data_IF_100825160212
#
_entry.id   IF_100825160212
#
_cell.length_a   1.000
_cell.length_b   1.000
_cell.length_c   1.000
_cell.angle_alpha   90.00
_cell.angle_beta   90.00
_cell.angle_gamma   90.00
#
_symmetry.space_group_name_H-M   'P 1'
#
loop_
_entity.id
_entity.type
_entity.pdbx_description
1 polymer ?
#
# COMPACT_ATOMS: atom_id res chain seq x y z
N UNK A 1 9.47 -39.92 -6.69
CA UNK A 1 10.19 -38.58 -6.92
C UNK A 1 9.40 -37.55 -6.72
N UNK A 2 9.23 -37.13 -4.91
CA UNK A 2 8.21 -36.80 -4.63
C UNK A 2 8.91 -34.69 -5.74
N UNK A 3 8.19 -33.98 -6.17
CA UNK A 3 8.80 -32.75 -6.58
C UNK A 3 7.90 -32.21 -5.44
N UNK A 4 9.75 -31.21 -5.09
CA UNK A 4 10.15 -30.54 -3.75
C UNK A 4 9.15 -29.10 -4.03
N UNK A 5 7.99 -28.58 -3.62
CA UNK A 5 7.80 -27.68 -2.74
C UNK A 5 8.32 -26.41 -3.27
N UNK A 6 7.61 -26.18 -4.59
CA UNK A 6 8.24 -24.35 -5.02
C UNK A 6 7.28 -23.61 -3.67
N UNK A 7 8.49 -23.12 -3.19
CA UNK A 7 7.98 -22.32 -2.38
C UNK A 7 8.16 -20.93 -2.73
N UNK A 8 6.81 -20.36 -2.72
CA UNK A 8 6.77 -18.89 -3.30
C UNK A 8 7.07 -18.06 -2.12
N UNK A 9 8.39 -17.84 -2.06
CA UNK A 9 8.64 -16.88 -0.87
C UNK A 9 8.03 -15.35 -1.22
N UNK A 10 6.78 -15.42 -0.80
CA UNK A 10 5.68 -13.87 -0.52
C UNK A 10 6.44 -12.81 -0.02
N UNK A 11 6.73 -12.34 -0.90
CA UNK A 11 7.35 -10.72 -0.99
C UNK A 11 6.86 -10.03 0.35
N UNK A 12 7.07 -10.32 1.50
CA UNK A 12 6.47 -9.49 2.91
C UNK A 12 6.87 -8.09 2.30
N UNK A 13 5.91 -6.92 1.98
CA UNK A 13 6.20 -5.68 1.78
C UNK A 13 5.73 -5.39 2.99
N UNK A 14 5.94 -4.26 3.78
CA UNK A 14 5.47 -3.41 4.51
C UNK A 14 4.65 -2.52 4.18
N UNK A 15 3.38 -2.77 4.75
CA UNK A 15 2.42 -1.53 4.55
C UNK A 15 2.29 -0.42 4.73
N UNK A 16 2.56 0.78 4.13
CA UNK A 16 2.67 2.06 4.44
C UNK A 16 1.10 2.61 4.14
N UNK A 17 0.53 3.48 5.38
CA UNK A 17 -0.83 4.29 5.05
C UNK A 17 -0.54 5.29 4.43
N UNK A 18 -1.93 5.38 3.75
CA UNK A 18 -2.21 6.24 2.56
C UNK A 18 -2.99 7.56 3.61
N UNK A 19 -1.81 7.94 4.08
CA UNK A 19 -2.57 9.36 4.80
C UNK A 19 -3.06 10.17 4.15
N UNK A 20 -2.81 10.69 3.18
CA UNK A 20 -3.87 11.49 1.88
C UNK A 20 -5.26 11.28 1.52
N UNK A 21 -5.24 9.91 1.61
CA UNK A 21 -6.68 9.39 1.85
C UNK A 21 -7.33 9.54 2.90
N UNK A 22 -6.60 9.47 4.16
CA UNK A 22 -7.44 9.28 5.63
C UNK A 22 -7.74 10.98 5.92
N UNK A 23 -6.81 11.78 5.48
CA UNK A 23 -6.91 13.30 5.60
C UNK A 23 -8.29 13.85 4.93
N UNK A 24 -7.94 13.37 3.39
CA UNK A 24 -9.41 13.56 2.90
C UNK A 24 -10.78 13.23 3.30
N UNK A 25 -10.69 12.45 3.01
CA UNK A 25 -11.93 11.49 4.34
C UNK A 25 -12.35 12.31 5.40
N UNK A 26 -11.26 12.84 6.18
CA UNK A 26 -11.61 13.26 8.04
C UNK A 26 -11.76 14.84 7.03
N UNK A 27 -11.38 15.77 6.35
CA UNK A 27 -11.84 16.97 6.14
C UNK A 27 -13.63 16.93 5.71
N UNK A 28 -14.27 15.73 5.22
CA UNK A 28 -15.35 15.43 5.02
C UNK A 28 -16.17 14.72 6.01
N UNK A 29 -15.50 14.59 6.90
CA UNK A 29 -16.27 13.81 8.90
C UNK A 29 -16.89 12.83 8.28
N UNK A 30 -16.57 12.07 7.26
CA UNK A 30 -16.89 10.58 7.12
C UNK A 30 -16.30 9.62 7.05
N UNK A 31 -16.93 8.27 8.05
CA UNK A 31 -16.05 6.84 8.31
C UNK A 31 -15.59 6.45 7.09
N UNK A 32 -14.71 5.20 7.26
CA UNK A 32 -14.29 4.50 6.52
C UNK A 32 -15.68 3.72 5.85
N UNK A 33 -16.32 3.33 6.73
CA UNK A 33 -17.75 2.78 6.85
C UNK A 33 -18.35 3.33 5.59
N UNK A 34 -19.03 4.22 6.02
CA UNK A 34 -19.97 5.29 5.06
C UNK A 34 -19.45 5.28 3.75
N UNK A 35 -18.08 5.99 3.50
CA UNK A 35 -17.50 6.01 2.30
C UNK A 35 -17.60 4.51 1.53
N UNK A 36 -16.86 3.50 2.11
CA UNK A 36 -16.98 2.27 1.18
C UNK A 36 -18.49 1.80 1.48
N UNK A 37 -19.92 2.18 1.80
CA UNK A 37 -21.28 2.13 1.16
C UNK A 37 -21.54 3.05 0.06
N UNK A 38 -21.21 3.96 -0.03
CA UNK A 38 -21.57 5.49 -0.59
C UNK A 38 -20.71 4.91 -2.23
N UNK A 39 -19.49 4.31 -2.14
CA UNK A 39 -19.04 3.98 -2.99
C UNK A 39 -18.97 2.48 -3.41
N UNK A 40 -19.95 1.55 -2.98
CA UNK A 40 -20.27 0.43 -3.12
C UNK A 40 -19.24 -0.78 -3.14
N UNK A 41 -18.31 -0.59 -2.46
CA UNK A 41 -17.11 -1.30 -2.05
C UNK A 41 -17.72 -1.77 -0.56
N UNK A 42 -16.57 -3.16 -0.26
CA UNK A 42 -16.77 -3.84 1.27
C UNK A 42 -15.50 -3.00 1.82
N UNK A 43 -16.00 -2.31 3.03
CA UNK A 43 -15.62 -1.46 4.05
C UNK A 43 -14.33 -2.30 4.47
N UNK A 44 -13.76 -3.57 4.36
CA UNK A 44 -12.51 -3.88 4.49
C UNK A 44 -11.62 -3.97 3.30
N UNK A 45 -12.51 -4.05 2.40
CA UNK A 45 -11.46 -3.21 0.79
C UNK A 45 -11.19 -2.22 1.15
N UNK A 46 -11.60 -0.88 1.56
CA UNK A 46 -11.26 -0.04 1.53
C UNK A 46 -10.56 0.73 2.65
N UNK A 47 -10.75 0.22 3.99
CA UNK A 47 -9.53 0.01 4.95
C UNK A 47 -8.54 -0.90 4.34
N UNK A 48 -8.44 -1.67 3.76
CA UNK A 48 -6.69 -2.28 3.45
C UNK A 48 -6.09 -1.39 2.19
N UNK A 49 -7.17 -0.92 1.78
CA UNK A 49 -7.10 0.48 0.87
C UNK A 49 -5.95 1.68 1.70
N UNK A 50 -6.39 1.97 2.63
CA UNK A 50 -6.16 3.35 3.14
C UNK A 50 -5.04 2.95 3.73
N UNK A 51 -4.93 1.77 4.39
CA UNK A 51 -3.59 1.15 5.28
C UNK A 51 -2.59 0.78 4.65
N UNK A 52 -2.65 0.66 3.60
CA UNK A 52 -1.92 -0.15 2.28
C UNK A 52 -1.48 -1.18 2.37
N UNK A 53 -2.52 -1.96 3.01
CA UNK A 53 -2.18 -3.39 2.69
C UNK A 53 -2.26 -3.97 1.77
N UNK A 54 -3.53 -3.14 0.47
CA UNK A 54 -3.54 -3.63 -0.53
C UNK A 54 -2.98 -3.11 -1.80
N UNK A 55 -2.61 -3.66 -2.82
CA UNK A 55 -1.75 -2.64 -4.29
C UNK A 55 -0.67 -1.77 -3.96
N UNK A 56 0.40 -2.30 -4.67
CA UNK A 56 1.23 -1.21 -4.56
C UNK A 56 0.45 -0.16 -5.43
N UNK A 57 -0.50 -0.16 -5.64
CA UNK A 57 -1.14 1.41 -6.61
C UNK A 57 -2.61 0.46 -6.59
N UNK A 58 -3.12 1.86 -6.19
CA UNK A 58 -4.85 2.00 -6.68
C UNK A 58 -5.06 1.66 -8.30
N UNK A 59 -6.18 0.73 -8.52
CA UNK A 59 -7.06 0.29 -9.72
C UNK A 59 -7.42 1.94 -10.40
N UNK A 60 -7.41 2.22 -11.41
CA UNK A 60 -7.94 3.60 -12.45
C UNK A 60 -9.26 4.15 -11.63
N UNK A 61 -10.08 2.83 -12.15
CA UNK A 61 -11.37 2.82 -11.49
C UNK A 61 -11.63 3.49 -9.82
N UNK A 62 -11.04 2.50 -9.11
CA UNK A 62 -11.40 3.29 -7.71
C UNK A 62 -10.80 4.95 -7.38
N UNK A 63 -9.51 4.97 -8.45
CA UNK A 63 -8.80 6.70 -7.98
C UNK A 63 -10.14 7.17 -8.34
N UNK A 64 -10.58 7.44 -9.54
CA UNK A 64 -11.89 7.97 -10.00
C UNK A 64 -12.52 7.84 -9.48
N UNK A 65 -13.08 7.24 -8.85
CA UNK A 65 -14.28 7.04 -7.46
C UNK A 65 -14.00 7.68 -6.27
N UNK A 66 -12.69 7.76 -5.71
CA UNK A 66 -12.53 8.33 -4.82
C UNK A 66 -11.92 9.69 -5.44
N UNK A 67 -11.46 10.17 -6.33
CA UNK A 67 -11.48 11.72 -6.46
C UNK A 67 -12.90 12.26 -6.78
N UNK A 68 -13.70 11.73 -7.28
CA UNK A 68 -15.14 12.42 -6.92
C UNK A 68 -15.77 12.39 -5.77
N UNK A 69 -16.08 11.28 -4.98
CA UNK A 69 -16.72 10.96 -3.99
C UNK A 69 -16.08 12.41 -2.62
N UNK A 70 -14.29 12.31 -2.75
CA UNK A 70 -13.73 13.02 -1.59
C UNK A 70 -13.68 14.29 -2.09
N UNK A 71 -14.32 14.57 -3.38
CA UNK A 71 -14.28 16.41 -3.52
C UNK A 71 -12.49 16.81 -3.85
N UNK A 72 -11.95 16.20 -4.37
CA UNK A 72 -10.69 16.58 -4.03
C UNK A 72 -10.00 16.78 -5.68
N UNK A 73 -9.38 18.03 -5.88
CA UNK A 73 -8.71 17.97 -7.38
C UNK A 73 -7.80 17.20 -7.97
N UNK A 74 -7.97 16.51 -9.14
CA UNK A 74 -7.80 15.58 -9.47
C UNK A 74 -5.95 15.51 -9.63
N UNK A 75 -5.48 16.60 -10.06
CA UNK A 75 -4.26 16.80 -9.89
C UNK A 75 -3.26 16.47 -8.80
N UNK A 76 -4.15 16.92 -7.71
CA UNK A 76 -3.81 17.09 -6.17
C UNK A 76 -3.57 15.56 -5.60
N UNK A 77 -4.55 15.14 -6.40
CA UNK A 77 -4.84 13.87 -5.87
C UNK A 77 -3.57 12.54 -6.25
N UNK A 78 -3.43 12.82 -7.48
CA UNK A 78 -2.36 11.98 -8.33
C UNK A 78 -0.93 12.45 -7.93
N UNK A 79 -0.98 13.69 -7.92
CA UNK A 79 0.19 13.84 -7.06
C UNK A 79 0.74 13.48 -5.69
N UNK A 80 -0.22 13.74 -4.84
CA UNK A 80 -0.58 12.54 -3.42
C UNK A 80 -0.53 11.37 -3.87
N UNK A 81 -0.54 10.49 -4.77
CA UNK A 81 -0.54 9.10 -5.22
C UNK A 81 0.54 8.75 -5.20
N UNK A 82 1.51 9.58 -5.92
CA UNK A 82 2.43 9.52 -6.62
C UNK A 82 3.65 9.96 -5.85
N UNK A 83 3.69 10.39 -4.52
CA UNK A 83 4.00 10.72 -3.50
C UNK A 83 4.35 9.31 -2.56
N UNK A 84 3.25 8.54 -2.06
CA UNK A 84 3.03 7.52 -1.98
C UNK A 84 3.50 6.52 -2.29
N UNK A 85 3.29 6.41 -3.69
CA UNK A 85 4.45 5.31 -4.27
C UNK A 85 5.87 5.35 -3.86
N UNK A 86 6.38 6.40 -4.00
CA UNK A 86 7.59 6.38 -4.22
C UNK A 86 8.64 6.46 -2.51
N UNK A 87 7.42 6.70 -1.65
CA UNK A 87 7.72 6.38 -0.27
C UNK A 87 7.39 4.82 0.22
N UNK A 88 6.40 4.26 -0.29
CA UNK A 88 6.49 2.89 -0.37
C UNK A 88 7.61 2.13 -1.13
N UNK A 89 7.71 2.66 -1.95
CA UNK A 89 9.22 1.81 -2.88
C UNK A 89 10.05 1.56 -2.23
N UNK A 90 10.94 3.12 -1.58
CA UNK A 90 11.75 3.13 -0.63
C UNK A 90 12.01 3.09 0.70
N UNK A 91 10.88 2.93 1.26
CA UNK A 91 10.75 1.72 2.71
C UNK A 91 10.67 0.30 2.36
N UNK A 92 10.31 -0.29 1.17
CA UNK A 92 10.20 -1.75 0.99
C UNK A 92 11.87 -1.98 0.58
N UNK A 93 12.16 -1.30 -0.42
CA UNK A 93 13.90 -1.31 -0.57
C UNK A 93 14.82 -1.65 0.32
N UNK A 94 14.68 -0.91 1.32
CA UNK A 94 15.91 -0.35 2.62
C UNK A 94 15.09 -1.50 3.09
N UNK A 95 13.90 -2.15 3.71
CA UNK A 95 14.13 -3.42 4.10
C UNK A 95 14.33 -4.34 3.15
N UNK A 96 14.27 -4.64 2.07
CA UNK A 96 15.12 -5.99 1.34
C UNK A 96 16.40 -5.96 2.03
N UNK A 97 17.38 -4.73 1.36
CA UNK A 97 18.58 -4.57 1.95
C UNK A 97 18.97 -4.85 3.91
N UNK A 98 18.44 -4.38 4.37
CA UNK A 98 18.25 -5.45 5.97
C UNK A 98 18.42 -6.39 6.16
N UNK A 99 17.17 -7.41 5.45
CA UNK A 99 16.79 -8.53 5.23
C UNK A 99 18.07 -9.52 4.39
N UNK A 100 19.19 -8.89 3.77
CA UNK A 100 20.21 -8.97 3.56
C UNK A 100 21.57 -9.40 4.02
N UNK A 101 21.77 -7.90 4.76
CA UNK A 101 22.45 -8.07 5.74
C UNK A 101 22.03 -8.94 6.88
N UNK A 102 21.47 -9.19 7.75
CA UNK A 102 20.99 -9.69 8.29
C UNK A 102 20.88 -11.40 8.43
N UNK A 103 21.33 -11.49 6.97
CA UNK A 103 21.42 -13.13 6.23
C UNK A 103 22.58 -13.87 6.63
N UNK A 104 23.81 -12.54 6.28
CA UNK A 104 25.32 -12.63 6.39
C UNK A 104 25.81 -13.47 7.90
N UNK A 105 25.95 -14.60 7.89
CA UNK A 105 26.59 -15.01 9.29
C UNK A 105 28.06 -14.31 9.28
N UNK A 106 28.71 -13.79 10.16
CA UNK A 106 30.15 -13.23 9.89
C UNK A 106 31.18 -14.08 10.20
N UNK A 107 30.37 -15.54 9.90
CA UNK A 107 31.74 -16.55 9.83
C UNK A 107 31.64 -17.23 8.28
N UNK A 108 30.95 -16.49 7.20
CA UNK A 108 31.24 -16.85 5.47
C UNK A 108 31.33 -15.55 4.79
N UNK A 109 32.39 -14.54 6.02
CA UNK A 109 33.51 -13.79 5.23
C UNK A 109 34.64 -14.33 5.15
N UNK A 110 34.92 -15.24 5.70
CA UNK A 110 36.31 -15.74 5.61
C UNK A 110 36.47 -17.47 4.89
N UNK A 111 36.72 -17.06 3.54
CA UNK A 111 37.69 -17.83 2.92
C UNK A 111 38.28 -16.90 1.68
#
# INVERSE_FOLDING_TARGET
MFDEDSGLVRKSYIPLVREYLKNYRYALEVSAEQLSRDLDISSVYYRQIEGGQRGKKLSIDIAYDLILYLKCDAIEFLEAEAAYLKSFEEMNRINSRRKYCNKINPSDLDN
#
